data_IF_654692515607
#
_entry.id   IF_654692515607
#
_cell.length_a   1.000
_cell.length_b   1.000
_cell.length_c   1.000
_cell.angle_alpha   90.00
_cell.angle_beta   90.00
_cell.angle_gamma   90.00
#
_symmetry.space_group_name_H-M   'P 1'
#
loop_
_entity.id
_entity.type
_entity.pdbx_description
1 polymer ?
#
# COMPACT_ATOMS: atom_id res chain seq x y z
N UNK A 1 -45.90 68.60 -10.97
CA UNK A 1 -45.80 67.36 -11.01
C UNK A 1 -43.53 66.83 -11.14
N UNK A 2 -43.74 66.47 -9.82
CA UNK A 2 -42.31 66.01 -9.56
C UNK A 2 -41.77 64.54 -9.60
N UNK A 3 -40.95 64.84 -10.24
CA UNK A 3 -40.74 62.86 -10.96
C UNK A 3 -39.19 62.61 -9.83
N UNK A 4 -39.50 61.86 -8.69
CA UNK A 4 -38.67 61.28 -8.50
C UNK A 4 -37.59 60.11 -8.80
N UNK A 5 -36.21 60.30 -9.29
CA UNK A 5 -35.24 59.38 -9.32
C UNK A 5 -34.84 58.65 -8.41
N UNK A 6 -35.26 57.20 -8.07
CA UNK A 6 -34.30 56.11 -7.18
C UNK A 6 -33.13 55.45 -7.79
N UNK A 7 -32.03 55.88 -7.33
CA UNK A 7 -30.90 55.27 -8.04
C UNK A 7 -30.54 54.07 -6.96
N UNK A 8 -30.47 52.84 -7.66
CA UNK A 8 -30.49 51.69 -6.82
C UNK A 8 -29.10 51.75 -6.64
N UNK A 9 -28.65 51.37 -5.37
CA UNK A 9 -26.96 51.12 -6.02
C UNK A 9 -26.82 49.69 -5.45
N UNK A 10 -26.25 49.10 -5.78
CA UNK A 10 -26.25 47.88 -6.51
C UNK A 10 -24.87 47.37 -5.72
N UNK A 11 -24.89 46.49 -4.20
CA UNK A 11 -23.73 45.98 -2.99
C UNK A 11 -23.34 44.96 -3.60
N UNK A 12 -22.07 45.01 -5.10
CA UNK A 12 -21.50 43.59 -5.35
C UNK A 12 -20.65 42.94 -3.80
N UNK A 13 -21.21 42.16 -2.88
CA UNK A 13 -20.66 41.56 -2.07
C UNK A 13 -19.42 40.81 -2.32
N UNK A 14 -18.25 41.05 -3.36
CA UNK A 14 -17.04 40.19 -3.41
C UNK A 14 -16.72 38.71 -2.06
N UNK A 15 -17.09 37.72 -2.26
CA UNK A 15 -16.91 36.88 -1.28
C UNK A 15 -15.31 36.18 -1.77
N UNK A 16 -14.09 36.55 -1.34
CA UNK A 16 -12.74 36.06 -1.70
C UNK A 16 -13.06 34.81 -1.23
N UNK A 17 -13.26 33.49 -2.18
CA UNK A 17 -12.96 32.05 -1.81
C UNK A 17 -11.22 31.94 -1.60
N UNK A 18 -10.93 31.97 -0.16
CA UNK A 18 -9.44 31.55 0.22
C UNK A 18 -9.33 30.27 -0.81
N UNK A 19 -8.99 30.21 -1.76
CA UNK A 19 -7.84 28.66 -2.08
C UNK A 19 -6.76 28.65 -1.31
N UNK A 20 -7.50 27.58 -0.54
CA UNK A 20 -6.48 26.55 0.30
C UNK A 20 -5.56 26.04 -0.19
N UNK A 21 -4.53 26.72 -0.56
CA UNK A 21 -2.89 25.75 -0.93
C UNK A 21 -3.36 24.33 -0.45
N UNK A 22 -3.44 23.30 -1.01
CA UNK A 22 -3.21 21.92 -0.58
C UNK A 22 -2.15 21.78 -0.35
N UNK A 23 -1.89 21.85 1.05
CA UNK A 23 0.02 21.28 1.48
C UNK A 23 -0.16 20.05 0.59
N UNK A 24 0.52 20.14 -0.22
CA UNK A 24 1.47 19.22 -1.22
C UNK A 24 2.14 17.95 0.14
N UNK A 25 1.90 16.88 0.57
CA UNK A 25 2.64 16.28 1.21
C UNK A 25 4.11 16.15 0.88
N UNK A 26 5.14 16.36 1.54
CA UNK A 26 6.44 16.72 1.23
C UNK A 26 7.22 15.57 1.23
N UNK A 27 7.84 15.24 -0.27
CA UNK A 27 8.56 14.03 0.12
C UNK A 27 10.07 13.84 0.34
N UNK A 28 10.18 13.50 1.51
CA UNK A 28 11.55 13.17 2.78
C UNK A 28 11.26 12.12 3.33
N UNK A 29 10.66 10.94 3.19
CA UNK A 29 10.57 9.73 3.85
C UNK A 29 9.92 8.28 2.75
N UNK A 30 11.31 7.70 2.32
CA UNK A 30 10.84 7.21 1.26
C UNK A 30 9.83 5.99 2.56
N UNK A 31 8.82 4.96 1.54
CA UNK A 31 7.93 4.05 2.35
C UNK A 31 9.02 3.33 3.36
N UNK A 32 7.91 3.19 4.55
CA UNK A 32 8.68 2.98 5.84
C UNK A 32 8.34 1.09 5.78
N UNK A 33 10.19 0.70 6.05
CA UNK A 33 10.23 -0.71 6.57
C UNK A 33 8.98 -1.43 7.12
N UNK A 34 7.92 -1.48 7.11
CA UNK A 34 6.72 -1.94 7.36
C UNK A 34 6.05 -2.79 6.57
N UNK A 35 5.30 -3.62 6.97
CA UNK A 35 4.50 -4.52 6.44
C UNK A 35 2.86 -3.38 6.37
N UNK A 36 2.33 -3.59 5.18
CA UNK A 36 1.01 -2.98 5.11
C UNK A 36 0.03 -3.89 6.07
N UNK A 37 -0.55 -3.20 6.63
CA UNK A 37 -1.68 -3.45 7.42
C UNK A 37 -2.91 -2.69 7.81
N UNK A 38 -4.44 -2.63 7.51
CA UNK A 38 -5.34 -1.72 7.33
C UNK A 38 -6.31 -2.49 7.95
N UNK A 39 -7.44 -2.21 8.85
CA UNK A 39 -8.62 -2.41 9.36
C UNK A 39 -9.40 -1.28 9.52
N UNK A 40 -10.44 -1.28 8.91
CA UNK A 40 -11.88 -0.95 8.79
C UNK A 40 -13.21 -1.68 8.61
N UNK A 41 -13.93 -1.49 10.39
CA UNK A 41 -14.87 -2.59 10.49
C UNK A 41 -14.38 -4.22 10.42
N UNK A 42 -14.86 -4.63 10.02
CA UNK A 42 -14.87 -6.19 9.83
C UNK A 42 -13.50 -6.60 8.56
N UNK A 43 -13.76 -5.07 7.87
CA UNK A 43 -12.34 -5.63 6.56
C UNK A 43 -11.02 -5.10 6.62
N UNK A 44 -10.40 -6.21 6.13
CA UNK A 44 -8.74 -5.66 6.30
C UNK A 44 -7.97 -6.12 4.67
N UNK A 45 -7.04 -5.76 4.81
CA UNK A 45 -5.66 -6.05 3.93
C UNK A 45 -4.65 -6.07 4.64
N UNK A 46 -4.14 -6.69 4.02
CA UNK A 46 -2.51 -7.26 5.03
C UNK A 46 -1.58 -7.63 3.59
N UNK A 47 -0.35 -6.85 3.40
CA UNK A 47 0.80 -7.27 2.37
C UNK A 47 2.09 -7.54 3.29
N UNK A 48 2.69 -8.51 2.94
CA UNK A 48 4.59 -8.41 3.64
C UNK A 48 5.51 -7.11 2.81
N UNK A 49 6.16 -7.20 3.73
CA UNK A 49 7.28 -5.89 3.46
C UNK A 49 8.66 -6.63 3.05
N UNK A 50 8.52 -8.03 2.39
CA UNK A 50 9.21 -8.70 2.12
C UNK A 50 9.58 -9.74 1.81
N UNK A 51 9.93 -10.47 0.57
CA UNK A 51 10.45 -11.90 -0.33
C UNK A 51 11.41 -12.53 -0.39
N UNK A 52 11.42 -13.97 -0.54
CA UNK A 52 13.05 -14.23 -0.63
C UNK A 52 12.52 -15.27 -1.92
N UNK A 53 13.13 -14.54 -3.04
CA UNK A 53 13.24 -15.04 -4.71
C UNK A 53 14.46 -16.08 -4.82
N UNK A 54 14.22 -17.28 -4.27
CA UNK A 54 14.98 -18.36 -4.71
C UNK A 54 14.43 -20.00 -4.48
N UNK A 55 13.07 -19.86 -5.01
CA UNK A 55 12.06 -21.19 -5.08
C UNK A 55 12.28 -22.02 -4.24
N UNK A 56 12.82 -22.31 -3.04
CA UNK A 56 12.67 -23.44 -2.06
C UNK A 56 11.03 -23.19 -1.34
N UNK A 57 10.04 -23.04 -1.84
CA UNK A 57 9.07 -23.09 -1.58
C UNK A 57 8.42 -22.17 -0.28
N UNK A 58 9.61 -21.62 0.35
CA UNK A 58 9.46 -20.58 1.24
C UNK A 58 9.38 -18.88 1.04
N UNK A 59 8.65 -18.67 1.61
CA UNK A 59 8.44 -16.83 1.16
C UNK A 59 8.52 -16.20 -0.17
N UNK A 60 8.63 -17.16 -0.89
CA UNK A 60 9.05 -17.36 -2.48
C UNK A 60 7.89 -15.78 -3.38
N UNK A 61 6.84 -16.01 -2.42
CA UNK A 61 5.67 -14.98 -3.41
C UNK A 61 5.21 -13.77 -2.65
N UNK A 62 5.16 -12.91 -3.00
CA UNK A 62 4.60 -11.52 -2.29
C UNK A 62 2.76 -11.70 -2.62
N UNK A 63 1.67 -12.00 -1.30
CA UNK A 63 0.69 -12.46 -1.41
C UNK A 63 0.15 -10.99 -0.73
N UNK A 64 -1.53 -10.68 -0.87
CA UNK A 64 -1.25 -9.60 0.11
C UNK A 64 -3.19 -10.22 0.66
N UNK A 65 -3.06 -10.47 1.75
CA UNK A 65 -4.16 -11.44 2.34
C UNK A 65 -5.37 -10.06 2.38
N UNK A 66 -6.84 -10.72 2.56
CA UNK A 66 -7.55 -9.65 2.73
C UNK A 66 -8.71 -10.35 2.88
N UNK A 67 -9.65 -9.31 3.73
CA UNK A 67 -10.76 -10.16 4.36
C UNK A 67 -12.30 -9.06 4.09
N UNK A 68 -13.49 -9.64 4.47
CA UNK A 68 -14.52 -9.14 3.86
C UNK A 68 -14.30 -7.91 2.30
N UNK A 69 -13.61 -8.00 1.49
CA UNK A 69 -13.11 -7.16 0.51
C UNK A 69 -14.30 -7.99 -0.69
N UNK A 70 -14.71 -6.80 -1.49
CA UNK A 70 -15.25 -7.18 -2.68
C UNK A 70 -14.55 -6.29 -4.25
N UNK A 71 -13.24 -5.55 -3.57
CA UNK A 71 -12.61 -5.53 -4.99
C UNK A 71 -11.16 -5.51 -4.40
N UNK A 72 -10.20 -5.38 -5.22
CA UNK A 72 -8.74 -5.47 -4.62
C UNK A 72 -8.04 -5.07 -5.99
N UNK A 73 -7.03 -4.16 -6.07
CA UNK A 73 -6.43 -3.55 -6.95
C UNK A 73 -4.91 -3.38 -6.01
N UNK A 74 -3.93 -4.15 -6.86
CA UNK A 74 -2.58 -4.27 -6.25
C UNK A 74 -1.34 -3.65 -7.49
N UNK A 75 -0.67 -2.76 -7.15
CA UNK A 75 0.37 -2.32 -7.97
C UNK A 75 1.89 -2.80 -6.96
N UNK A 76 3.10 -2.97 -7.60
CA UNK A 76 4.36 -2.80 -7.36
C UNK A 76 4.93 -2.48 -8.45
N UNK A 77 5.46 -1.72 -7.87
CA UNK A 77 6.41 -0.66 -8.99
C UNK A 77 7.51 -0.61 -8.27
N UNK A 78 8.72 -0.85 -9.50
CA UNK A 78 10.17 -0.15 -9.47
C UNK A 78 10.42 2.03 -8.35
N UNK A 79 11.45 2.13 -8.15
CA UNK A 79 11.88 3.27 -7.47
C UNK A 79 11.36 4.73 -8.48
N UNK A 80 11.94 4.05 -9.97
CA UNK A 80 11.38 4.65 -11.54
C UNK A 80 10.18 4.90 -11.57
N UNK A 81 8.76 4.50 -10.92
CA UNK A 81 7.77 4.24 -11.70
C UNK A 81 7.14 3.48 -12.86
N UNK A 82 8.01 2.46 -12.66
CA UNK A 82 8.42 1.10 -13.76
C UNK A 82 7.11 0.35 -12.43
N UNK A 83 5.94 -0.29 -13.56
CA UNK A 83 4.92 -1.46 -12.62
C UNK A 83 6.05 -2.88 -13.23
N UNK A 84 6.00 -3.49 -12.46
CA UNK A 84 6.52 -4.74 -12.74
C UNK A 84 5.23 -5.98 -12.16
N UNK A 85 4.32 -5.28 -11.16
CA UNK A 85 3.15 -6.35 -11.14
C UNK A 85 1.94 -5.50 -10.87
N UNK A 86 1.06 -6.03 -11.71
CA UNK A 86 -0.36 -5.57 -11.52
C UNK A 86 -1.91 -6.32 -11.70
N UNK A 87 -2.35 -6.56 -10.75
CA UNK A 87 -3.72 -7.12 -10.72
C UNK A 87 -5.05 -6.78 -9.75
N UNK A 88 -6.10 -7.06 -10.12
CA UNK A 88 -7.18 -6.36 -9.77
C UNK A 88 -8.26 -7.59 -9.41
N UNK A 89 -7.99 -8.80 -9.10
CA UNK A 89 -8.57 -10.35 -8.22
C UNK A 89 -8.47 -10.03 -7.26
N UNK A 90 -9.02 -10.70 -6.49
CA UNK A 90 -8.92 -11.17 -5.02
C UNK A 90 -8.12 -12.06 -4.94
N UNK A 91 -7.79 -12.69 -5.55
CA UNK A 91 -6.47 -13.52 -5.61
C UNK A 91 -5.10 -13.18 -6.07
N UNK A 92 -4.30 -12.50 -5.12
CA UNK A 92 -3.26 -12.33 -6.11
C UNK A 92 -1.89 -12.12 -5.44
N UNK A 93 -1.29 -13.15 -6.16
CA UNK A 93 0.76 -13.10 -5.64
C UNK A 93 1.27 -13.42 -6.49
N UNK A 94 2.27 -12.65 -6.91
CA UNK A 94 3.57 -12.09 -7.30
C UNK A 94 4.26 -13.26 -7.21
N UNK A 95 5.15 -14.28 -8.29
CA UNK A 95 6.68 -14.68 -8.08
C UNK A 95 7.34 -13.73 -8.49
N UNK A 96 8.42 -13.21 -7.92
CA UNK A 96 9.50 -11.97 -8.34
C UNK A 96 10.92 -13.81 -8.64
N UNK A 97 11.23 -13.41 -9.70
CA UNK A 97 12.19 -13.76 -10.14
C UNK A 97 13.80 -12.99 -9.78
N UNK A 98 14.82 -13.85 -10.03
CA UNK A 98 16.09 -13.32 -9.82
C UNK A 98 16.49 -12.38 -10.43
N UNK A 99 15.90 -11.66 -11.07
CA UNK A 99 16.48 -10.46 -11.95
C UNK A 99 15.46 -9.36 -11.32
N UNK A 100 14.26 -9.47 -10.32
CA UNK A 100 13.22 -8.97 -9.63
C UNK A 100 14.24 -8.18 -8.25
N UNK A 101 15.21 -8.49 -8.36
CA UNK A 101 15.86 -8.60 -6.83
C UNK A 101 15.89 -6.64 -6.62
N UNK A 102 15.75 -6.49 -5.35
CA UNK A 102 15.55 -5.47 -5.33
C UNK A 102 14.70 -4.83 -4.13
N UNK A 103 14.15 -2.94 -3.65
CA UNK A 103 13.11 -2.57 -3.04
C UNK A 103 12.15 -2.08 -4.38
N UNK A 104 10.39 -2.14 -4.04
CA UNK A 104 9.73 -1.96 -4.57
C UNK A 104 8.89 -0.96 -3.50
N UNK A 105 8.16 -0.31 -4.22
CA UNK A 105 7.30 0.17 -3.98
C UNK A 105 5.34 -0.35 -3.70
N UNK A 106 4.74 -0.97 -2.71
CA UNK A 106 3.68 -1.75 -2.89
C UNK A 106 2.23 -0.47 -2.87
N UNK A 107 1.68 -0.43 -3.54
CA UNK A 107 0.24 0.21 -3.39
C UNK A 107 -0.84 -0.90 -3.51
N UNK A 108 -1.65 -0.61 -2.28
CA UNK A 108 -3.14 -1.70 -2.21
C UNK A 108 -3.83 -0.73 -2.00
N UNK A 109 -4.91 -0.89 -3.17
CA UNK A 109 -6.34 -0.54 -2.94
C UNK A 109 -7.72 -1.17 -2.58
N UNK A 110 -8.23 -0.90 -2.20
CA UNK A 110 -9.53 -2.17 -1.89
C UNK A 110 -10.97 -1.60 -1.16
N UNK A 111 -12.21 -2.31 -1.95
CA UNK A 111 -12.95 -1.42 -1.54
C UNK A 111 -13.64 -3.19 -0.71
N UNK A 112 -14.08 -2.69 1.04
CA UNK A 112 -14.83 -3.39 2.02
C UNK A 112 -16.07 -3.90 1.07
N UNK A 113 -16.88 -5.04 1.47
CA UNK A 113 -18.21 -5.31 1.45
C UNK A 113 -19.17 -4.45 2.10
N UNK A 114 -18.84 -3.19 3.08
CA UNK A 114 -19.68 -2.33 3.79
C UNK A 114 -19.31 -0.64 2.74
N UNK A 115 -18.51 -0.93 1.89
CA UNK A 115 -18.68 0.25 1.06
C UNK A 115 -17.44 0.87 1.13
N UNK A 116 -16.52 0.81 2.18
CA UNK A 116 -15.67 1.88 2.95
C UNK A 116 -14.39 1.55 1.66
N UNK A 117 -13.53 2.12 1.55
CA UNK A 117 -12.25 2.17 0.80
C UNK A 117 -11.19 2.34 1.52
N UNK A 118 -9.77 1.05 1.47
CA UNK A 118 -8.94 0.79 2.40
C UNK A 118 -7.87 1.30 1.13
N UNK A 119 -6.44 1.28 1.78
CA UNK A 119 -5.59 2.63 1.08
C UNK A 119 -4.55 2.52 1.65
N UNK A 120 -3.21 0.97 1.26
CA UNK A 120 -1.79 1.21 2.10
C UNK A 120 -0.81 1.28 0.91
N UNK A 121 -0.09 2.25 1.47
CA UNK A 121 1.45 1.75 0.58
C UNK A 121 2.07 1.40 1.52
N UNK A 122 3.39 1.08 0.78
CA UNK A 122 4.01 0.54 1.60
C UNK A 122 5.79 0.07 0.67
N UNK A 123 6.92 -0.36 1.55
CA UNK A 123 8.34 -1.15 0.72
C UNK A 123 8.09 -2.27 0.63
N UNK A 124 8.54 -2.88 -0.04
CA UNK A 124 8.76 -4.26 -0.72
C UNK A 124 9.95 -4.79 -0.90
N UNK A 125 11.19 -5.59 -0.10
CA UNK A 125 12.24 -6.23 -0.91
C UNK A 125 11.82 -7.84 -0.90
N UNK A 126 12.52 -7.24 -2.54
CA UNK A 126 12.91 -8.60 -2.72
C UNK A 126 14.35 -9.08 -2.69
N UNK A 127 14.75 -10.30 -1.71
CA UNK A 127 15.75 -10.89 -1.47
C UNK A 127 16.60 -12.29 -1.71
N UNK A 128 17.68 -12.53 -1.83
CA UNK A 128 18.11 -13.76 -2.39
C UNK A 128 19.16 -14.22 -1.33
N UNK A 129 19.27 -15.23 -0.66
CA UNK A 129 20.83 -15.37 0.36
C UNK A 129 21.91 -15.95 -0.12
N UNK A 130 21.75 -15.99 -2.23
CA UNK A 130 22.97 -16.51 -2.87
C UNK A 130 23.53 -17.76 -2.09
N UNK A 131 24.70 -17.04 -1.68
CA UNK A 131 25.46 -18.52 -0.71
C UNK A 131 25.75 -17.98 1.02
N UNK A 132 24.95 -16.68 1.36
CA UNK A 132 24.83 -16.15 2.99
C UNK A 132 23.79 -17.24 3.33
N UNK A 133 24.08 -17.68 4.30
CA UNK A 133 23.38 -18.34 5.39
C UNK A 133 22.29 -18.02 6.16
N UNK A 134 21.70 -16.77 5.86
CA UNK A 134 20.35 -16.44 5.91
C UNK A 134 20.14 -14.62 5.64
N UNK A 135 19.13 -14.53 5.40
CA UNK A 135 18.67 -12.89 5.03
C UNK A 135 18.84 -11.86 5.72
N UNK A 136 19.77 -11.07 5.75
CA UNK A 136 20.00 -9.64 5.89
C UNK A 136 18.58 -8.86 5.29
N UNK A 137 17.91 -8.12 6.43
CA UNK A 137 16.96 -7.22 6.74
C UNK A 137 16.93 -5.99 7.35
N UNK A 138 16.35 -5.03 6.93
CA UNK A 138 16.31 -3.61 7.93
C UNK A 138 14.97 -3.57 8.18
N UNK A 139 14.81 -3.77 9.36
CA UNK A 139 13.46 -4.04 10.01
C UNK A 139 13.06 -5.58 10.71
N UNK A 140 11.76 -5.75 11.08
CA UNK A 140 10.70 -6.82 11.10
C UNK A 140 10.81 -7.70 10.02
N UNK A 141 11.06 -8.31 9.43
CA UNK A 141 10.77 -9.12 8.67
C UNK A 141 9.16 -9.67 8.51
N UNK A 142 8.23 -9.22 7.65
CA UNK A 142 7.13 -9.78 7.02
C UNK A 142 6.79 -10.84 6.23
N UNK A 143 6.72 -12.01 5.92
CA UNK A 143 6.49 -12.81 4.64
C UNK A 143 4.88 -13.31 5.15
N UNK A 144 4.72 -13.07 3.53
CA UNK A 144 3.03 -13.63 2.91
C UNK A 144 2.64 -14.95 3.78
N UNK A 145 3.24 -15.91 4.19
CA UNK A 145 2.69 -16.90 4.85
C UNK A 145 2.78 -16.83 6.45
N UNK A 146 2.95 -15.50 7.00
CA UNK A 146 2.89 -15.06 8.58
C UNK A 146 0.91 -14.91 8.20
N UNK A 147 0.46 -14.24 7.09
CA UNK A 147 -1.20 -14.40 7.30
C UNK A 147 -2.09 -15.18 7.39
N UNK A 148 -3.18 -14.87 8.18
CA UNK A 148 -4.19 -15.92 7.71
C UNK A 148 -5.35 -15.39 7.41
N UNK A 149 -5.86 -15.28 6.10
CA UNK A 149 -7.06 -15.01 5.71
C UNK A 149 -7.96 -14.63 6.55
N UNK A 150 -8.30 -14.80 7.89
CA UNK A 150 -9.42 -15.04 8.65
C UNK A 150 -9.04 -13.99 9.86
N UNK A 151 -7.55 -13.64 10.23
CA UNK A 151 -7.26 -13.24 11.36
C UNK A 151 -6.08 -11.78 10.71
N UNK A 152 -6.47 -10.90 11.78
CA UNK A 152 -5.87 -9.59 11.17
C UNK A 152 -4.69 -9.28 12.44
N UNK A 153 -3.65 -9.15 11.31
CA UNK A 153 -1.91 -9.36 12.10
C UNK A 153 -1.43 -10.55 11.67
N UNK A 154 0.00 -10.84 11.93
CA UNK A 154 1.28 -11.41 11.81
C UNK A 154 0.74 -12.53 12.79
N UNK A 155 0.20 -13.82 12.44
CA UNK A 155 -0.05 -14.94 13.40
C UNK A 155 0.61 -16.39 13.03
N UNK A 156 1.48 -16.31 12.54
CA UNK A 156 2.60 -17.39 12.69
C UNK A 156 3.92 -17.16 12.27
N UNK A 157 4.94 -17.80 12.96
CA UNK A 157 6.38 -17.34 13.41
C UNK A 157 6.78 -17.15 11.75
N UNK A 158 7.89 -16.41 11.73
CA UNK A 158 8.67 -16.18 10.73
C UNK A 158 9.37 -17.59 10.25
N UNK A 159 9.28 -17.97 9.04
CA UNK A 159 10.48 -18.69 8.63
C UNK A 159 12.06 -18.28 9.32
N UNK A 160 12.92 -19.08 9.67
CA UNK A 160 14.50 -18.82 10.01
C UNK A 160 15.21 -18.32 9.17
N UNK A 161 14.92 -17.78 8.10
CA UNK A 161 15.60 -17.49 6.54
C UNK A 161 16.07 -16.20 7.07
N UNK A 162 15.42 -15.25 7.98
CA UNK A 162 16.39 -14.24 8.53
C UNK A 162 17.32 -14.01 9.83
N UNK A 163 18.75 -12.90 9.38
CA UNK A 163 19.25 -13.02 10.32
C UNK A 163 18.67 -12.23 11.49
N UNK A 164 18.99 -12.86 12.53
CA UNK A 164 18.71 -11.57 14.20
C UNK A 164 19.35 -10.34 14.20
#
# INVERSE_FOLDING_TARGET
MRTWRITLLSVVFLTAVGCKKEQDPSPASGPAYTHIAILIDSAFIQAPNVVSANYDGINDLFCVAVHNVVSLDVIVQRENDDTVFHSNTLEQCWAPGAVDLGRYIVSVHAVSTSGNALYGQGALDVLTYGNDPCLQFIGTPVTADQFQPEVFGVTLPSNDNFCD
#
